data_IF_217628066111
#
_entry.id   IF_217628066111
#
_cell.length_a   1.000
_cell.length_b   1.000
_cell.length_c   1.000
_cell.angle_alpha   90.00
_cell.angle_beta   90.00
_cell.angle_gamma   90.00
#
_symmetry.space_group_name_H-M   'P 1'
#
loop_
_entity.id
_entity.type
_entity.pdbx_description
1 polymer ?
#
# COMPACT_ATOMS: atom_id res chain seq x y z
N UNK A 1 13.19 -4.31 85.46
CA UNK A 1 14.01 -3.17 85.25
C UNK A 1 14.83 -3.26 83.10
N UNK A 2 13.66 -3.37 82.41
CA UNK A 2 13.65 -2.34 81.50
C UNK A 2 15.46 -2.38 80.92
N UNK A 3 15.14 -2.77 79.63
CA UNK A 3 14.75 -1.84 78.22
C UNK A 3 14.19 -3.01 77.26
N UNK A 4 13.04 -2.08 76.83
CA UNK A 4 12.48 -2.36 75.18
C UNK A 4 13.10 -1.32 74.30
N UNK A 5 13.68 -1.59 73.36
CA UNK A 5 14.03 -1.20 72.15
C UNK A 5 12.79 -1.51 70.65
N UNK A 6 12.22 -0.53 70.82
CA UNK A 6 10.70 -0.38 70.06
C UNK A 6 11.51 0.31 68.68
N UNK A 7 12.10 -0.19 67.80
CA UNK A 7 12.38 0.23 66.73
C UNK A 7 11.31 0.75 65.76
N UNK A 8 10.61 1.53 65.84
CA UNK A 8 9.38 2.54 65.03
C UNK A 8 10.34 2.43 63.77
N UNK A 9 9.83 1.35 62.69
CA UNK A 9 9.76 1.11 60.99
C UNK A 9 8.81 2.61 60.56
N UNK A 10 9.19 3.62 59.58
CA UNK A 10 8.89 4.74 58.92
C UNK A 10 7.75 3.92 58.46
N UNK A 11 6.45 4.37 58.51
CA UNK A 11 5.74 4.17 57.35
C UNK A 11 5.67 4.97 56.12
N UNK A 12 5.98 3.94 54.93
CA UNK A 12 6.59 4.22 53.49
C UNK A 12 5.07 4.37 53.14
N UNK A 13 4.61 5.68 52.57
CA UNK A 13 3.70 6.22 52.00
C UNK A 13 3.50 5.54 50.66
N UNK A 14 2.56 5.14 50.15
CA UNK A 14 2.62 4.63 48.65
C UNK A 14 2.82 6.05 47.87
N UNK A 15 4.07 5.77 47.25
CA UNK A 15 3.84 6.45 46.03
C UNK A 15 3.35 5.78 45.14
N UNK A 16 2.29 6.64 44.65
CA UNK A 16 1.12 6.55 43.32
C UNK A 16 2.91 6.60 41.99
N UNK A 17 3.39 5.57 41.84
CA UNK A 17 4.25 5.41 40.37
C UNK A 17 3.20 5.74 39.69
N UNK A 18 3.20 6.71 38.71
CA UNK A 18 2.19 6.73 37.22
C UNK A 18 3.47 6.27 36.11
N UNK A 19 3.53 5.04 36.08
CA UNK A 19 4.07 4.49 35.27
C UNK A 19 2.80 4.01 34.44
N UNK A 20 2.92 4.90 33.21
CA UNK A 20 1.84 4.63 32.09
C UNK A 20 2.48 3.62 31.06
N UNK A 21 2.47 2.88 31.01
CA UNK A 21 1.54 1.33 30.51
C UNK A 21 2.44 1.66 29.18
N UNK A 22 3.23 0.86 29.00
CA UNK A 22 3.31 -0.15 27.72
C UNK A 22 3.02 -1.50 28.07
N UNK A 23 1.94 -1.47 28.03
CA UNK A 23 0.54 -2.50 28.45
C UNK A 23 0.66 -3.24 26.91
N UNK A 24 1.23 -4.66 26.26
CA UNK A 24 1.22 -5.05 25.81
C UNK A 24 -0.25 -5.63 25.13
N UNK A 25 -0.87 -4.93 24.17
CA UNK A 25 -2.29 -4.96 23.42
C UNK A 25 -2.56 -6.62 23.91
N UNK A 26 -3.48 -6.82 24.07
CA UNK A 26 -4.33 -8.41 23.70
C UNK A 26 -3.84 -8.69 22.79
N UNK A 27 -4.00 -10.64 22.40
CA UNK A 27 -3.70 -10.74 21.43
C UNK A 27 -4.59 -10.46 20.06
N UNK A 28 -5.72 -10.34 20.83
CA UNK A 28 -6.85 -10.00 19.45
C UNK A 28 -6.60 -8.59 18.73
N UNK A 29 -6.45 -7.35 19.74
CA UNK A 29 -6.08 -6.20 19.40
C UNK A 29 -4.78 -6.20 18.65
N UNK A 30 -3.46 -6.87 18.79
CA UNK A 30 -2.76 -6.60 18.05
C UNK A 30 -2.83 -7.53 16.33
N UNK A 31 -3.25 -8.68 16.21
CA UNK A 31 -4.09 -9.35 14.70
C UNK A 31 -5.04 -8.21 14.62
N UNK A 32 -5.84 -7.65 15.23
CA UNK A 32 -6.82 -6.67 14.10
C UNK A 32 -5.70 -5.39 13.62
N UNK A 33 -4.96 -4.86 14.51
CA UNK A 33 -3.81 -4.36 13.82
C UNK A 33 -2.85 -4.08 13.05
N UNK A 34 -2.83 -5.48 13.27
CA UNK A 34 -2.34 -6.06 11.52
C UNK A 34 -2.52 -6.28 10.57
N UNK A 35 -4.23 -6.54 10.76
CA UNK A 35 -5.05 -6.42 9.46
C UNK A 35 -5.15 -5.75 9.07
N UNK A 36 -5.58 -4.05 9.93
CA UNK A 36 -5.50 -2.60 9.12
C UNK A 36 -3.95 -2.29 8.59
N UNK A 37 -3.17 -2.71 9.54
CA UNK A 37 -1.69 -2.30 8.47
C UNK A 37 -1.51 -3.22 7.48
N UNK A 38 -1.67 -4.11 6.99
CA UNK A 38 -2.32 -5.17 5.31
C UNK A 38 -2.86 -4.20 4.42
N UNK A 39 -4.47 -3.71 5.19
CA UNK A 39 -5.20 -3.24 4.29
C UNK A 39 -4.70 -2.02 3.89
N UNK A 40 -3.74 -1.06 4.62
CA UNK A 40 -3.98 0.72 4.62
C UNK A 40 -2.18 0.32 2.95
N UNK A 41 -1.19 -0.59 3.31
CA UNK A 41 -0.34 -1.08 2.58
C UNK A 41 -0.82 -1.23 1.02
N UNK A 42 -1.76 -2.13 1.09
CA UNK A 42 -2.73 -2.43 -0.26
C UNK A 42 -2.94 -1.14 -0.94
N UNK A 43 -3.83 0.07 0.09
CA UNK A 43 -3.86 0.66 -0.29
C UNK A 43 -3.37 1.69 -0.60
N UNK A 44 -2.19 1.95 -0.40
CA UNK A 44 -0.80 2.76 -0.81
C UNK A 44 -0.63 2.12 -2.14
N UNK A 45 0.27 0.84 -2.62
CA UNK A 45 0.55 -0.16 -3.41
C UNK A 45 -0.77 0.43 -4.44
N UNK A 46 -1.98 0.15 -4.36
CA UNK A 46 -2.95 0.81 -5.68
C UNK A 46 -2.67 1.98 -5.86
N UNK A 47 -3.06 2.83 -4.66
CA UNK A 47 -2.82 4.65 -5.17
C UNK A 47 -1.67 4.67 -5.86
N UNK A 48 -0.25 4.67 -5.60
CA UNK A 48 0.93 4.41 -6.15
C UNK A 48 0.83 4.28 -8.38
N UNK A 49 0.10 2.63 -8.39
CA UNK A 49 -0.10 2.39 -9.21
C UNK A 49 -1.18 3.09 -10.18
N UNK A 50 -2.07 3.08 -9.19
CA UNK A 50 -3.35 4.33 -10.32
C UNK A 50 -2.53 5.57 -10.73
N UNK A 51 -1.54 5.96 -9.71
CA UNK A 51 -0.58 7.56 -10.23
C UNK A 51 0.27 7.19 -11.48
N UNK A 52 0.56 5.80 -11.52
CA UNK A 52 1.42 5.83 -12.82
C UNK A 52 0.77 5.49 -14.11
N UNK A 53 -0.51 4.85 -14.06
CA UNK A 53 -1.20 4.80 -15.04
C UNK A 53 -1.71 6.02 -15.17
N UNK A 54 -2.28 6.89 -14.56
CA UNK A 54 -2.83 8.51 -14.89
C UNK A 54 -1.53 9.11 -15.93
N UNK A 55 -0.16 9.29 -15.09
CA UNK A 55 1.29 9.45 -15.66
C UNK A 55 1.54 8.91 -17.22
N UNK A 56 1.15 7.28 -17.34
CA UNK A 56 1.34 7.15 -18.49
C UNK A 56 -0.04 7.56 -20.15
N UNK A 57 -1.28 7.74 -19.62
CA UNK A 57 -1.80 8.26 -20.07
C UNK A 57 -1.73 9.87 -20.47
N UNK A 58 -0.86 10.92 -19.45
CA UNK A 58 -1.14 12.25 -19.90
C UNK A 58 0.39 12.25 -20.40
N UNK A 59 1.39 11.38 -20.54
CA UNK A 59 2.37 11.08 -21.45
C UNK A 59 1.79 10.86 -23.12
N UNK A 60 0.96 9.85 -23.38
CA UNK A 60 0.32 9.46 -24.57
C UNK A 60 -0.29 10.61 -24.96
N UNK A 61 -1.09 11.45 -24.47
CA UNK A 61 -1.83 12.77 -24.70
C UNK A 61 -0.95 13.57 -25.02
N UNK A 62 -0.09 14.02 -24.21
CA UNK A 62 0.95 15.36 -24.86
C UNK A 62 1.83 14.73 -25.99
N UNK A 63 1.89 14.02 -26.58
CA UNK A 63 3.22 13.00 -27.20
C UNK A 63 2.22 12.71 -28.58
N UNK A 64 0.56 12.66 -28.27
CA UNK A 64 0.05 12.45 -29.66
C UNK A 64 0.29 12.91 -30.75
N UNK A 65 0.82 13.96 -31.43
CA UNK A 65 1.42 14.62 -32.94
C UNK A 65 2.56 14.05 -32.81
N UNK A 66 3.33 13.66 -31.98
CA UNK A 66 4.84 13.56 -32.27
C UNK A 66 5.18 11.59 -32.00
N UNK A 67 4.42 11.07 -31.64
CA UNK A 67 4.45 9.52 -31.47
C UNK A 67 5.44 9.20 -32.28
N UNK A 68 6.81 8.45 -31.92
CA UNK A 68 7.77 7.50 -32.72
C UNK A 68 8.89 8.91 -33.13
N UNK A 69 8.33 10.35 -33.06
CA UNK A 69 9.74 10.94 -33.25
C UNK A 69 10.25 11.56 -32.37
N UNK A 70 9.77 11.64 -31.07
CA UNK A 70 10.32 11.97 -30.03
C UNK A 70 10.76 11.25 -28.99
N UNK A 71 11.84 11.18 -29.10
CA UNK A 71 12.88 10.04 -28.73
C UNK A 71 13.04 10.80 -26.59
N UNK A 72 12.92 11.36 -26.88
CA UNK A 72 12.59 11.72 -24.77
C UNK A 72 11.49 11.51 -24.51
N UNK A 73 10.34 11.62 -25.77
CA UNK A 73 9.20 11.34 -25.31
C UNK A 73 8.86 9.66 -24.71
N UNK A 74 9.27 8.86 -25.94
CA UNK A 74 9.54 7.69 -25.98
C UNK A 74 10.53 6.81 -25.01
N UNK A 75 11.55 7.92 -24.23
CA UNK A 75 12.45 6.87 -23.08
C UNK A 75 11.53 7.24 -21.89
N UNK A 76 11.00 8.29 -22.13
CA UNK A 76 10.11 8.86 -20.59
C UNK A 76 8.56 7.94 -20.55
N UNK A 77 8.19 7.50 -21.65
CA UNK A 77 6.90 6.41 -21.55
C UNK A 77 7.80 5.34 -21.16
N UNK A 78 9.02 4.74 -21.53
CA UNK A 78 9.76 3.22 -20.85
C UNK A 78 9.97 3.23 -19.40
N UNK A 79 10.20 4.84 -18.84
CA UNK A 79 10.37 4.66 -17.52
C UNK A 79 9.06 4.41 -16.17
N UNK A 80 8.55 5.24 -17.74
CA UNK A 80 6.77 5.03 -16.94
C UNK A 80 6.29 3.64 -16.26
N UNK A 81 6.46 2.85 -17.91
CA UNK A 81 5.92 1.85 -17.70
C UNK A 81 6.45 0.73 -17.17
N UNK A 82 8.32 0.89 -16.94
CA UNK A 82 8.71 0.09 -15.75
C UNK A 82 8.47 0.10 -14.51
N UNK A 83 8.53 1.63 -14.28
CA UNK A 83 7.74 2.05 -12.72
C UNK A 83 6.13 1.36 -12.63
N UNK A 84 4.94 1.29 -13.67
CA UNK A 84 3.89 0.76 -13.61
C UNK A 84 4.24 -0.84 -13.27
N UNK A 85 4.97 -1.60 -14.32
CA UNK A 85 5.30 -2.77 -13.85
C UNK A 85 5.69 -2.99 -12.34
N UNK A 86 6.96 -2.31 -11.91
CA UNK A 86 7.30 -2.82 -10.24
C UNK A 86 5.52 -2.45 -9.40
N UNK A 87 5.18 -1.15 -9.23
CA UNK A 87 4.40 -1.32 -8.91
C UNK A 87 2.93 -2.49 -8.90
N UNK A 88 2.97 -2.37 -9.90
CA UNK A 88 1.90 -4.00 -10.18
C UNK A 88 2.46 -4.85 -9.57
N UNK A 89 3.34 -5.46 -9.44
CA UNK A 89 4.10 -6.44 -8.90
C UNK A 89 3.57 -6.16 -7.09
N UNK A 90 3.93 -5.02 -6.72
CA UNK A 90 3.87 -4.73 -5.07
C UNK A 90 2.60 -4.52 -4.75
N UNK A 91 1.94 -4.04 -5.45
CA UNK A 91 0.61 -4.59 -5.55
C UNK A 91 -0.09 -5.59 -5.19
N UNK A 92 -0.01 -6.95 -6.19
CA UNK A 92 0.07 -8.35 -6.01
C UNK A 92 0.34 -8.67 -4.49
N UNK A 93 1.89 -8.58 -4.39
CA UNK A 93 2.08 -9.07 -2.93
C UNK A 93 1.93 -8.44 -2.11
N UNK A 94 1.26 -7.14 -1.92
CA UNK A 94 0.61 -6.53 -1.37
C UNK A 94 -0.75 -7.53 -0.56
N UNK A 95 -1.74 -7.50 -1.42
CA UNK A 95 -2.91 -8.31 -1.71
C UNK A 95 -2.77 -9.80 -1.05
N UNK A 96 -1.64 -10.40 -1.63
CA UNK A 96 -1.05 -11.64 -1.43
C UNK A 96 -0.74 -11.70 0.02
N UNK A 97 -0.54 -10.87 0.78
CA UNK A 97 0.17 -11.15 2.00
C UNK A 97 -1.14 -10.69 2.99
N UNK A 98 -2.17 -9.56 2.58
CA UNK A 98 -2.82 -9.20 3.24
C UNK A 98 -3.88 -10.55 3.23
N UNK A 99 -4.30 -11.70 2.35
CA UNK A 99 -5.44 -12.74 2.53
C UNK A 99 -4.47 -13.67 3.51
N UNK A 100 -3.08 -13.73 3.16
CA UNK A 100 -2.39 -14.66 4.44
C UNK A 100 -3.01 -14.11 5.72
N UNK A 101 -3.03 -13.27 5.86
CA UNK A 101 -2.93 -12.57 7.07
C UNK A 101 -4.33 -12.58 7.49
N UNK A 102 -5.39 -12.76 6.30
CA UNK A 102 -6.81 -12.66 6.84
C UNK A 102 -6.93 -14.51 7.14
N UNK A 103 -6.48 -15.20 6.67
CA UNK A 103 -6.60 -16.53 6.78
C UNK A 103 -7.06 -17.11 5.12
N UNK A 104 -7.84 -16.38 4.75
CA UNK A 104 -8.60 -16.53 3.41
C UNK A 104 -8.11 -16.18 2.21
N UNK A 105 -7.10 -17.27 1.06
CA UNK A 105 -7.17 -17.36 0.25
C UNK A 105 -7.52 -16.99 -1.21
N UNK A 106 -8.93 -16.42 -0.76
CA UNK A 106 -9.70 -16.38 -2.05
C UNK A 106 -10.35 -15.06 -1.96
N UNK A 107 -9.45 -14.39 -1.01
CA UNK A 107 -10.68 -13.07 -0.70
C UNK A 107 -10.38 -11.90 -1.77
N UNK A 108 -11.35 -11.61 -1.99
CA UNK A 108 -10.83 -10.51 -3.45
C UNK A 108 -10.82 -9.03 -2.37
N UNK A 109 -9.79 -8.16 -2.85
CA UNK A 109 -9.76 -7.22 -2.13
C UNK A 109 -10.39 -6.29 -3.23
N UNK A 110 -11.35 -5.30 -2.89
CA UNK A 110 -12.19 -4.06 -3.23
C UNK A 110 -11.86 -3.04 -3.36
N UNK A 111 -11.65 -2.75 -4.13
CA UNK A 111 -11.32 -1.21 -4.13
C UNK A 111 -11.67 0.06 -4.83
N UNK A 112 -12.92 0.75 -4.73
CA UNK A 112 -13.71 1.33 -5.12
C UNK A 112 -15.07 0.60 -5.69
N UNK A 113 -15.47 -0.16 -4.79
CA UNK A 113 -16.25 -1.35 -5.40
C UNK A 113 -16.23 -2.22 -6.82
N UNK A 114 -14.79 -2.38 -6.70
CA UNK A 114 -14.29 -3.36 -7.86
C UNK A 114 -13.16 -4.31 -7.48
N UNK A 115 -13.30 -5.57 -7.44
CA UNK A 115 -12.11 -6.53 -7.40
C UNK A 115 -10.90 -6.07 -8.17
N UNK A 116 -10.12 -5.62 -7.36
CA UNK A 116 -8.97 -4.99 -8.15
C UNK A 116 -7.81 -5.74 -8.50
N UNK A 117 -7.97 -7.50 -8.27
CA UNK A 117 -7.08 -7.90 -9.47
C UNK A 117 -7.63 -8.53 -10.14
N UNK A 118 -8.76 -8.43 -10.55
CA UNK A 118 -9.59 -8.21 -11.81
C UNK A 118 -9.45 -7.19 -13.29
N UNK A 119 -9.62 -5.82 -12.40
CA UNK A 119 -9.45 -4.59 -12.55
C UNK A 119 -7.80 -4.83 -13.30
N UNK A 120 -6.69 -5.14 -12.83
CA UNK A 120 -5.32 -4.78 -13.29
C UNK A 120 -5.64 -5.34 -14.90
N UNK A 121 -6.07 -6.77 -15.22
CA UNK A 121 -6.35 -6.94 -16.27
C UNK A 121 -6.47 -6.44 -17.59
N UNK A 122 -7.34 -4.95 -17.29
CA UNK A 122 -7.87 -4.00 -18.33
C UNK A 122 -7.87 -2.87 -18.03
N UNK A 123 -7.00 -2.45 -17.25
CA UNK A 123 -6.22 -1.17 -16.60
C UNK A 123 -5.41 -0.73 -17.79
N UNK A 124 -5.01 -1.62 -18.94
CA UNK A 124 -3.90 -0.95 -20.15
C UNK A 124 -4.62 -0.81 -21.40
N UNK A 125 -5.75 -1.43 -21.57
CA UNK A 125 -6.45 -1.78 -22.62
C UNK A 125 -6.28 -0.29 -23.78
N UNK A 126 -5.97 1.08 -22.90
CA UNK A 126 -6.05 2.25 -23.55
C UNK A 126 -4.53 2.09 -24.33
N UNK A 127 -3.58 1.13 -24.55
CA UNK A 127 -2.33 1.05 -24.58
C UNK A 127 -2.70 0.79 -25.65
N UNK A 128 -2.88 -0.58 -26.32
CA UNK A 128 -3.66 -1.19 -27.49
C UNK A 128 -4.64 0.02 -28.34
N UNK A 129 -5.37 0.39 -28.08
CA UNK A 129 -5.99 1.94 -28.11
C UNK A 129 -5.35 2.38 -28.69
N UNK A 130 -4.34 2.76 -28.12
CA UNK A 130 -3.12 4.06 -28.82
C UNK A 130 -2.94 3.76 -29.61
N UNK A 131 -2.02 2.43 -29.90
CA UNK A 131 -1.41 1.99 -31.26
C UNK A 131 -2.01 0.99 -32.17
N UNK A 132 -3.12 1.06 -32.16
CA UNK A 132 -4.27 0.87 -33.17
C UNK A 132 -4.26 1.97 -34.05
N UNK A 133 -4.68 3.29 -33.54
CA UNK A 133 -4.80 4.53 -34.16
C UNK A 133 -3.80 5.18 -34.58
N UNK A 134 -2.57 4.57 -34.71
CA UNK A 134 -1.49 5.46 -34.84
C UNK A 134 -1.26 4.54 -36.17
N UNK A 135 -1.59 2.71 -36.54
CA UNK A 135 -1.18 2.03 -37.39
C UNK A 135 -1.90 2.40 -38.27
N UNK A 136 -3.48 2.64 -38.18
CA UNK A 136 -4.38 2.76 -38.85
C UNK A 136 -5.00 4.15 -39.64
N UNK A 137 -3.82 5.33 -39.15
CA UNK A 137 -3.51 6.56 -39.20
C UNK A 137 -2.44 6.69 -40.93
N UNK A 138 -1.38 6.03 -41.14
CA UNK A 138 -0.35 5.78 -42.33
C UNK A 138 0.08 7.06 -41.89
N UNK A 139 1.65 6.58 -42.47
CA UNK A 139 2.44 8.37 -41.96
C UNK A 139 1.95 9.52 -42.92
#
# INVERSE_FOLDING_TARGET
>A
MWHEDEVVLPQISAQNTSGEGDAVPPLQEQGRRQSINHEVEVAKAIILREEYILRVKANLDNHQSKFGKDQEAFDGLISLVDLLRTATVDTVEAIEQWRRIQGNPAAPFIWKSVNYLLKIGSDLDFLDSHARYYYNRGP
#
